data_IF_352077710829
#
_entry.id   IF_352077710829
#
_cell.length_a   1.000
_cell.length_b   1.000
_cell.length_c   1.000
_cell.angle_alpha   90.00
_cell.angle_beta   90.00
_cell.angle_gamma   90.00
#
_symmetry.space_group_name_H-M   'P 1'
#
loop_
_entity.id
_entity.type
_entity.pdbx_description
1 polymer ?
#
# COMPACT_ATOMS: atom_id res chain seq x y z
N UNK A 1 3.22 -23.65 12.50
CA UNK A 1 4.15 -22.50 12.39
C UNK A 1 4.65 -22.98 10.99
N UNK A 2 4.71 -21.61 10.60
CA UNK A 2 5.61 -21.48 9.40
C UNK A 2 5.53 -19.75 9.22
N UNK A 3 6.70 -19.51 9.68
CA UNK A 3 6.92 -17.81 9.15
C UNK A 3 7.88 -18.26 8.45
N UNK A 4 7.50 -17.39 7.31
CA UNK A 4 8.40 -17.32 6.13
C UNK A 4 8.62 -15.58 5.83
N UNK A 5 9.20 -14.75 6.36
CA UNK A 5 9.76 -13.54 6.19
C UNK A 5 10.73 -13.53 5.09
N UNK A 6 10.11 -13.52 4.03
CA UNK A 6 10.99 -13.25 2.95
C UNK A 6 11.35 -11.35 3.37
N UNK A 7 12.48 -11.87 3.16
CA UNK A 7 13.29 -10.29 3.05
C UNK A 7 13.37 -9.80 1.93
N UNK A 8 12.68 -8.41 1.83
CA UNK A 8 12.56 -7.51 0.61
C UNK A 8 13.99 -6.59 1.04
N UNK A 9 14.74 -6.45 0.60
CA UNK A 9 15.98 -5.77 0.26
C UNK A 9 16.16 -5.11 -1.24
N UNK A 10 15.54 -4.61 -1.85
CA UNK A 10 16.09 -3.90 -3.04
C UNK A 10 16.21 -2.52 -2.89
N UNK A 11 17.35 -1.55 -2.96
CA UNK A 11 18.10 -0.58 -2.64
C UNK A 11 18.20 -0.02 -4.00
N UNK A 12 17.69 1.33 -4.52
CA UNK A 12 18.43 2.00 -5.50
C UNK A 12 17.42 2.70 -6.59
N UNK A 13 17.26 3.95 -6.53
CA UNK A 13 18.19 5.03 -6.99
C UNK A 13 17.65 6.49 -7.05
N UNK A 14 17.88 7.44 -5.82
CA UNK A 14 17.49 8.99 -6.39
C UNK A 14 17.39 9.33 -7.67
N UNK A 15 16.40 9.79 -7.59
CA UNK A 15 15.68 10.64 -9.69
C UNK A 15 14.72 10.54 -9.48
N UNK A 16 13.39 10.79 -9.09
CA UNK A 16 12.24 11.57 -9.76
C UNK A 16 11.39 12.04 -8.29
N UNK A 17 11.92 13.14 -7.54
CA UNK A 17 10.96 13.47 -6.19
C UNK A 17 9.31 13.66 -6.43
N UNK A 18 8.84 13.43 -7.82
CA UNK A 18 7.43 13.88 -7.63
C UNK A 18 6.35 12.33 -8.07
N UNK A 19 7.02 11.57 -8.39
CA UNK A 19 5.99 10.38 -8.73
C UNK A 19 6.18 9.29 -7.75
N UNK A 20 4.97 9.17 -6.96
CA UNK A 20 4.63 8.23 -6.26
C UNK A 20 5.46 6.67 -6.71
N UNK A 21 6.28 5.94 -6.36
CA UNK A 21 7.16 4.50 -6.96
C UNK A 21 5.92 3.37 -6.40
N UNK A 22 5.54 3.02 -7.04
CA UNK A 22 5.10 1.83 -6.32
C UNK A 22 5.10 0.59 -5.91
N UNK A 23 6.92 0.35 -5.43
CA UNK A 23 7.40 -0.25 -4.21
C UNK A 23 6.87 0.53 -3.20
N UNK A 24 6.91 1.71 -3.44
CA UNK A 24 6.88 2.42 -2.25
C UNK A 24 5.14 2.44 -1.77
N UNK A 25 4.29 2.45 -2.20
CA UNK A 25 2.66 2.16 -2.19
C UNK A 25 2.93 0.58 -1.75
N UNK A 26 3.22 -0.09 -2.30
CA UNK A 26 3.47 -1.91 -1.99
C UNK A 26 3.91 -2.00 -0.52
N UNK A 27 5.39 -1.26 0.06
CA UNK A 27 5.72 -0.93 1.27
C UNK A 27 4.96 -0.90 2.28
N UNK A 28 3.88 0.68 2.00
CA UNK A 28 3.17 1.28 2.81
C UNK A 28 1.97 0.32 3.15
N UNK A 29 1.22 -0.39 1.86
CA UNK A 29 0.72 -1.48 1.88
C UNK A 29 0.68 -2.34 2.53
N UNK A 30 1.93 -2.71 2.63
CA UNK A 30 2.62 -4.32 3.36
C UNK A 30 3.17 -3.63 4.87
N UNK A 31 3.07 -2.44 4.95
CA UNK A 31 3.63 -1.81 6.67
C UNK A 31 2.09 -1.57 7.10
N UNK A 32 0.84 -2.07 6.83
CA UNK A 32 -0.38 -2.35 7.91
C UNK A 32 -0.09 -3.85 8.27
N UNK A 33 -0.46 -3.21 9.94
CA UNK A 33 -0.65 -4.90 10.47
C UNK A 33 -2.00 -5.44 9.92
N UNK A 34 -2.36 -6.41 9.92
CA UNK A 34 -3.82 -7.59 9.56
C UNK A 34 -4.26 -6.65 8.45
N UNK A 35 -3.23 -6.45 7.30
CA UNK A 35 -3.24 -6.78 5.83
C UNK A 35 -2.75 -8.36 4.91
N UNK A 36 -4.55 -8.98 4.64
CA UNK A 36 -4.39 -9.88 3.96
C UNK A 36 -3.87 -9.99 2.47
N UNK A 37 -3.30 -11.21 2.55
CA UNK A 37 -2.80 -10.93 0.53
C UNK A 37 -3.97 -10.64 -0.58
N UNK A 38 -5.31 -10.85 -0.22
CA UNK A 38 -6.49 -10.41 -0.99
C UNK A 38 -6.12 -8.97 -0.92
N UNK A 39 -6.45 -8.52 0.35
CA UNK A 39 -7.15 -6.79 0.57
C UNK A 39 -5.53 -6.34 -0.07
N UNK A 40 -4.16 -7.38 -0.11
CA UNK A 40 -3.24 -6.61 -0.65
C UNK A 40 -3.32 -5.88 -2.40
N UNK A 41 -3.87 -7.15 -3.22
CA UNK A 41 -4.13 -7.14 -4.41
C UNK A 41 -5.25 -6.21 -4.59
N UNK A 42 -6.09 -5.93 -3.95
CA UNK A 42 -7.14 -5.06 -3.95
C UNK A 42 -6.48 -3.85 -3.60
N UNK A 43 -5.51 -3.27 -2.98
CA UNK A 43 -5.51 -1.92 -2.57
C UNK A 43 -4.25 -1.86 -3.57
N UNK A 44 -3.80 -2.52 -4.19
CA UNK A 44 -2.76 -2.00 -5.19
C UNK A 44 -3.56 -1.97 -6.51
N UNK A 45 -4.61 -2.26 -6.97
CA UNK A 45 -5.58 -2.46 -7.73
C UNK A 45 -6.16 -0.59 -7.94
N UNK A 46 -6.60 -0.48 -6.76
CA UNK A 46 -6.55 0.72 -5.81
C UNK A 46 -5.94 1.95 -6.01
N UNK A 47 -4.73 1.53 -5.52
CA UNK A 47 -3.68 2.48 -5.94
C UNK A 47 -2.86 2.87 -6.95
N UNK A 48 -3.52 1.84 -8.02
CA UNK A 48 -2.41 2.05 -9.83
C UNK A 48 -3.36 3.76 -9.91
N UNK A 49 -4.19 4.08 -9.28
CA UNK A 49 -4.53 5.86 -9.64
C UNK A 49 -3.59 6.44 -8.86
N UNK A 50 -3.09 7.24 -9.38
CA UNK A 50 -1.94 7.82 -8.95
C UNK A 50 -3.09 9.36 -8.07
N UNK A 51 -4.19 9.53 -8.27
CA UNK A 51 -4.89 10.94 -6.99
C UNK A 51 -4.87 9.66 -6.03
N UNK A 52 -5.42 8.68 -6.01
CA UNK A 52 -5.87 7.55 -4.85
C UNK A 52 -3.85 7.22 -4.24
N UNK A 53 -3.53 7.26 -4.82
CA UNK A 53 -2.26 6.77 -4.25
C UNK A 53 -1.15 8.13 -3.51
N UNK A 54 -1.52 8.93 -4.14
CA UNK A 54 -1.01 10.05 -3.34
C UNK A 54 -1.98 10.51 -1.88
N UNK A 55 -3.05 10.30 -1.89
CA UNK A 55 -4.51 10.47 -0.97
C UNK A 55 -3.86 9.55 0.28
N UNK A 56 -3.37 8.21 0.23
CA UNK A 56 -2.66 6.95 0.78
C UNK A 56 -1.53 7.32 1.56
N UNK A 57 -0.79 7.93 0.82
CA UNK A 57 0.62 8.24 0.79
C UNK A 57 0.45 9.30 2.28
N UNK A 58 -0.28 10.41 2.17
CA UNK A 58 -0.85 11.02 2.98
C UNK A 58 -1.38 11.22 3.80
N UNK A 59 -2.20 9.79 4.46
CA UNK A 59 -2.62 9.43 5.01
C UNK A 59 -1.49 8.56 6.04
N UNK A 60 -1.90 8.66 7.44
CA UNK A 60 -1.22 7.85 8.55
C UNK A 60 -1.50 6.24 8.46
N UNK A 61 -0.75 5.66 8.78
CA UNK A 61 -0.68 4.24 8.90
C UNK A 61 -1.77 3.69 10.01
N UNK A 62 -2.54 4.19 10.72
CA UNK A 62 -3.81 4.04 11.37
C UNK A 62 -5.18 4.31 10.29
N UNK A 63 -4.73 5.52 9.16
CA UNK A 63 -6.03 5.85 8.51
C UNK A 63 -5.95 4.86 6.99
N UNK A 64 -4.54 4.63 7.08
CA UNK A 64 -4.36 3.94 5.13
C UNK A 64 -5.36 2.31 5.18
N UNK A 65 -5.68 1.60 6.21
CA UNK A 65 -6.09 0.66 6.59
C UNK A 65 -8.02 0.92 6.52
N UNK A 66 -8.40 2.18 7.64
CA UNK A 66 -9.01 2.51 7.39
C UNK A 66 -10.37 2.94 5.82
N UNK A 67 -9.23 3.95 5.38
CA UNK A 67 -9.13 4.35 4.16
C UNK A 67 -9.51 3.18 2.95
N UNK A 68 -8.98 2.64 2.76
CA UNK A 68 -8.73 1.19 1.91
C UNK A 68 -9.86 0.27 2.14
N UNK A 69 -10.51 -0.14 3.17
CA UNK A 69 -11.34 -0.76 3.86
C UNK A 69 -13.06 0.34 3.24
N UNK A 70 -12.72 1.17 3.22
CA UNK A 70 -13.89 2.45 3.46
C UNK A 70 -14.01 2.59 1.51
N UNK A 71 -13.02 2.44 0.65
CA UNK A 71 -12.58 2.63 -0.93
C UNK A 71 -12.84 0.85 -1.15
N UNK A 72 -12.15 -0.26 -1.49
CA UNK A 72 -12.76 -1.57 -1.00
C UNK A 72 -14.44 -2.08 -0.80
N UNK A 73 -14.64 -1.85 0.12
CA UNK A 73 -15.90 -1.84 0.59
C UNK A 73 -17.06 -0.77 0.31
N UNK A 74 -17.44 -0.64 -1.15
CA UNK A 74 -18.44 0.41 -0.53
C UNK A 74 -19.56 -0.47 -0.04
N UNK A 75 -20.60 -0.03 0.52
CA UNK A 75 -21.51 -0.59 0.98
C UNK A 75 -22.65 -0.88 0.32
N UNK A 76 -22.43 -1.90 -0.58
CA UNK A 76 -23.90 -2.23 -1.01
C UNK A 76 -25.09 -2.48 -0.26
#
# INVERSE_FOLDING_TARGET
MASAVSSLTEKKDDGNTNSILIENVITAVQALPDMDEDLLLDACDLLEDEIKAKTFMALDVKLRKKWLLRKLRPQQ
#
